data_IF_317542248479
#
_entry.id   IF_317542248479
#
_cell.length_a   1.000
_cell.length_b   1.000
_cell.length_c   1.000
_cell.angle_alpha   90.00
_cell.angle_beta   90.00
_cell.angle_gamma   90.00
#
_symmetry.space_group_name_H-M   'P 1'
#
loop_
_entity.id
_entity.type
_entity.pdbx_description
1 polymer ?
#
# COMPACT_ATOMS: atom_id res chain seq x y z
N UNK A 1 -18.97 -4.76 21.65
CA UNK A 1 -18.95 -4.67 20.31
C UNK A 1 -17.67 -4.47 19.88
N UNK A 2 -17.08 -4.76 19.06
CA UNK A 2 -15.26 -4.64 18.62
C UNK A 2 -15.35 -3.41 18.24
N UNK A 3 -14.47 -2.42 19.02
CA UNK A 3 -14.61 -1.10 18.61
C UNK A 3 -13.00 -0.77 17.75
N UNK A 4 -13.92 -1.12 16.09
CA UNK A 4 -12.89 -1.00 15.42
C UNK A 4 -13.64 -0.19 14.18
N UNK A 5 -13.01 0.78 13.50
CA UNK A 5 -13.24 1.32 11.79
C UNK A 5 -12.66 0.47 11.20
N UNK A 6 -13.37 0.36 10.01
CA UNK A 6 -13.14 -0.55 8.91
C UNK A 6 -12.92 0.38 7.95
N UNK A 7 -11.25 0.75 7.58
CA UNK A 7 -11.00 1.34 6.08
C UNK A 7 -10.68 0.78 4.36
N UNK A 8 -11.85 0.98 3.46
CA UNK A 8 -11.03 0.30 2.25
C UNK A 8 -10.24 1.57 1.43
N UNK A 9 -9.15 1.22 1.04
CA UNK A 9 -8.93 2.06 0.31
C UNK A 9 -7.65 1.29 -0.91
N UNK A 10 -7.46 2.65 -2.30
CA UNK A 10 -6.70 1.29 -3.28
C UNK A 10 -5.58 2.14 -2.73
N UNK A 11 -4.31 1.39 -2.84
CA UNK A 11 -2.87 1.44 -2.72
C UNK A 11 -2.27 0.83 -3.63
N UNK A 12 -1.26 2.07 -4.85
CA UNK A 12 -0.51 0.91 -5.39
C UNK A 12 0.52 -0.15 -4.58
N UNK A 13 0.61 -1.07 -5.19
CA UNK A 13 1.56 -2.55 -4.86
C UNK A 13 2.69 -1.77 -4.43
N UNK A 14 3.87 -1.04 -5.05
CA UNK A 14 5.17 -0.50 -4.39
C UNK A 14 5.20 -0.10 -3.36
N UNK A 15 3.83 0.91 -2.81
CA UNK A 15 4.09 1.71 -1.90
C UNK A 15 4.09 0.55 -0.39
N UNK A 16 3.55 -0.28 -0.38
CA UNK A 16 2.89 -1.31 0.22
C UNK A 16 3.69 -2.02 1.36
N UNK A 17 5.60 -1.81 0.68
CA UNK A 17 6.65 -2.00 0.94
C UNK A 17 6.50 -1.34 2.68
N UNK A 18 6.98 -2.58 3.55
CA UNK A 18 7.12 -1.59 4.76
C UNK A 18 5.76 -1.35 5.61
N UNK A 19 4.63 -1.34 4.87
CA UNK A 19 3.37 -0.75 5.89
C UNK A 19 2.95 -1.45 7.31
N UNK A 20 3.33 -2.66 7.16
CA UNK A 20 3.05 -3.63 8.35
C UNK A 20 3.62 -3.19 9.71
N UNK A 21 5.05 -2.85 9.39
CA UNK A 21 5.76 -2.12 10.19
C UNK A 21 5.23 -0.99 10.66
N UNK A 22 4.42 0.11 9.73
CA UNK A 22 3.94 1.56 10.21
C UNK A 22 2.18 1.19 10.85
N UNK A 23 1.97 0.23 10.38
CA UNK A 23 0.49 0.21 10.74
C UNK A 23 0.63 -0.29 12.23
N UNK A 24 1.58 -1.46 12.55
CA UNK A 24 2.07 -1.59 14.01
C UNK A 24 2.46 -0.32 14.89
N UNK A 25 3.38 0.55 14.59
CA UNK A 25 3.57 1.63 14.88
C UNK A 25 2.34 2.44 15.53
N UNK A 26 1.67 3.35 14.48
CA UNK A 26 0.91 4.13 14.16
C UNK A 26 -0.05 3.45 15.55
N UNK A 27 -0.74 1.85 14.88
CA UNK A 27 -1.78 1.60 16.14
C UNK A 27 -1.54 0.68 17.54
N UNK A 28 -0.14 0.76 17.73
CA UNK A 28 0.23 0.21 18.98
C UNK A 28 -0.37 -1.14 19.11
N UNK A 29 -0.02 -1.76 17.61
CA UNK A 29 -0.09 -3.15 18.03
C UNK A 29 -1.46 -3.91 17.67
N UNK A 30 -2.54 -2.94 17.54
CA UNK A 30 -3.92 -3.02 17.75
C UNK A 30 -4.43 -3.00 16.19
N UNK A 31 -4.08 -2.73 15.68
CA UNK A 31 -4.64 -2.97 13.91
C UNK A 31 -4.51 -3.96 12.76
N UNK A 32 -5.19 -4.47 12.36
CA UNK A 32 -4.89 -5.58 11.16
C UNK A 32 -5.07 -5.14 10.11
N UNK A 33 -4.78 -5.55 8.88
CA UNK A 33 -5.64 -5.26 7.41
C UNK A 33 -5.12 -6.60 6.75
N UNK A 34 -5.58 -6.44 5.24
CA UNK A 34 -5.46 -7.27 4.64
C UNK A 34 -5.39 -6.89 2.86
N UNK A 35 -4.84 -7.36 1.76
CA UNK A 35 -4.35 -7.02 0.46
C UNK A 35 -4.52 -7.87 -0.24
N UNK A 36 -5.54 -7.64 -1.34
CA UNK A 36 -5.62 -8.71 -2.33
C UNK A 36 -5.33 -7.71 -3.71
N UNK A 37 -4.90 -8.38 -4.65
CA UNK A 37 -4.91 -7.69 -6.28
C UNK A 37 -6.38 -7.07 -7.14
N UNK A 38 -6.16 -6.28 -7.22
CA UNK A 38 -7.72 -5.69 -7.60
C UNK A 38 -7.54 -5.40 -8.88
N UNK A 39 -6.29 -4.06 -9.68
CA UNK A 39 -6.69 -4.24 -11.49
C UNK A 39 -5.12 -3.18 -11.23
N UNK A 40 -4.82 -3.34 -12.53
CA UNK A 40 -3.49 -2.52 -13.15
C UNK A 40 -4.17 -1.00 -13.32
N UNK A 41 -3.31 0.03 -12.46
CA UNK A 41 -3.73 1.72 -12.61
C UNK A 41 -2.24 2.23 -13.56
N UNK A 42 -2.55 3.41 -14.43
CA UNK A 42 -1.41 3.86 -14.92
C UNK A 42 -0.15 4.28 -13.78
N UNK A 43 1.11 4.25 -14.00
CA UNK A 43 1.76 4.73 -12.97
C UNK A 43 2.09 6.00 -13.61
N UNK A 44 2.52 6.77 -11.98
CA UNK A 44 2.85 8.46 -12.36
C UNK A 44 3.90 8.06 -13.09
N UNK A 45 4.11 9.37 -14.10
CA UNK A 45 5.47 9.71 -15.11
C UNK A 45 6.51 9.30 -14.21
N UNK A 46 6.78 9.84 -13.10
CA UNK A 46 8.13 10.10 -12.72
C UNK A 46 8.54 8.52 -12.18
N UNK A 47 7.73 7.58 -11.77
CA UNK A 47 7.83 5.96 -11.85
C UNK A 47 8.19 5.51 -13.11
N UNK A 48 7.29 5.75 -13.98
CA UNK A 48 7.34 5.11 -15.35
C UNK A 48 8.54 5.28 -15.89
N UNK A 49 9.18 6.83 -15.81
CA UNK A 49 10.28 7.37 -16.72
C UNK A 49 11.91 6.44 -15.31
N UNK A 50 11.31 6.17 -14.54
CA UNK A 50 12.69 5.52 -13.84
C UNK A 50 12.44 4.18 -14.29
N UNK A 51 11.23 3.60 -14.38
CA UNK A 51 11.24 1.82 -14.43
C UNK A 51 11.73 1.64 -16.04
N UNK A 52 11.31 2.72 -17.02
CA UNK A 52 11.98 2.47 -18.42
C UNK A 52 13.45 2.73 -18.51
N UNK A 53 14.23 3.98 -18.01
CA UNK A 53 15.52 3.83 -17.93
C UNK A 53 16.65 3.42 -16.75
N UNK A 54 15.81 2.26 -15.89
CA UNK A 54 16.18 0.88 -14.85
C UNK A 54 16.40 0.00 -16.32
N UNK A 55 15.98 -0.26 -17.55
CA UNK A 55 15.14 -1.45 -18.10
C UNK A 55 16.24 -1.40 -19.40
N UNK A 56 17.21 -0.51 -19.54
CA UNK A 56 17.82 -0.28 -20.44
C UNK A 56 19.18 -0.42 -19.99
#
# INVERSE_FOLDING_TARGET
SPSGKLINALVPLGEMFGYATSLRSMSQGRATFTMEFDHYAEAPNSIAEQVMKKSA
#
